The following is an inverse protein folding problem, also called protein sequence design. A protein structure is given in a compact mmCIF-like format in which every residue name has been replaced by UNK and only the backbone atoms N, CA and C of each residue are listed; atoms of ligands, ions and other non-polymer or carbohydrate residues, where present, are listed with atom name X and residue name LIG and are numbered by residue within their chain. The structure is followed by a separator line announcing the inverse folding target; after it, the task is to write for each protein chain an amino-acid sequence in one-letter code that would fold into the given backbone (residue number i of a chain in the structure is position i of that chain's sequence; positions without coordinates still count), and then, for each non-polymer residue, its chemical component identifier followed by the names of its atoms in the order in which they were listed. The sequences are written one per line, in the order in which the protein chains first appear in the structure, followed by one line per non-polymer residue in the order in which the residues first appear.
data_IF_820073531986
#
_entry.id   IF_820073531986
#
_cell.length_a   1.000
_cell.length_b   1.000
_cell.length_c   1.000
_cell.angle_alpha   90.00
_cell.angle_beta   90.00
_cell.angle_gamma   90.00
#
_symmetry.space_group_name_H-M   'P 1'
#
loop_
_entity.id
_entity.type
_entity.pdbx_description
1 polymer ?
#
# COMPACT_ATOMS: atom_id res chain seq x y z
N UNK A 1 -3.43 22.50 13.96
CA UNK A 1 -2.29 22.09 12.98
C UNK A 1 -3.11 20.87 11.95
N UNK A 2 -3.19 21.10 10.26
CA UNK A 2 -3.66 20.27 9.72
C UNK A 2 -2.65 19.49 9.00
N UNK A 3 -2.32 17.98 9.10
CA UNK A 3 -1.19 17.47 8.69
C UNK A 3 -1.82 17.42 6.93
N UNK A 4 -0.77 17.86 6.25
CA UNK A 4 -1.00 17.78 4.93
C UNK A 4 -0.53 15.60 4.66
N UNK A 5 -1.87 15.07 3.85
CA UNK A 5 -1.19 13.96 4.02
C UNK A 5 -0.16 14.02 2.92
N UNK A 6 -0.32 14.36 2.02
CA UNK A 6 0.93 14.89 1.30
C UNK A 6 2.58 14.65 1.82
N UNK A 7 2.92 15.04 2.86
CA UNK A 7 3.72 14.98 3.82
C UNK A 7 4.14 13.75 4.16
N UNK A 8 3.23 12.65 4.40
CA UNK A 8 3.53 10.90 4.48
C UNK A 8 3.90 10.22 3.42
N UNK A 9 5.80 10.13 3.42
CA UNK A 9 6.11 9.56 2.70
C UNK A 9 6.04 8.01 2.97
N UNK A 10 5.79 7.64 3.82
CA UNK A 10 5.55 5.96 4.12
C UNK A 10 4.52 5.39 5.39
N UNK A 11 4.46 4.04 4.73
CA UNK A 11 3.13 3.73 5.96
C UNK A 11 3.68 2.47 6.30
N UNK A 12 3.24 2.35 7.81
CA UNK A 12 3.36 0.63 8.52
C UNK A 12 2.49 -0.24 7.44
N UNK A 13 3.26 -1.52 7.49
CA UNK A 13 3.00 -2.48 6.62
C UNK A 13 2.70 -4.06 7.78
N UNK A 14 2.24 -4.24 7.91
CA UNK A 14 1.84 -5.45 8.75
C UNK A 14 0.84 -6.64 8.05
N UNK A 15 0.68 -7.95 8.56
CA UNK A 15 -0.02 -8.64 7.84
C UNK A 15 -1.96 -8.43 7.83
N UNK A 16 -2.28 -7.52 8.86
CA UNK A 16 -3.85 -7.04 8.37
C UNK A 16 -4.05 -6.73 6.90
N UNK A 17 -3.09 -5.48 6.98
CA UNK A 17 -3.33 -4.68 5.65
C UNK A 17 -3.03 -5.96 4.13
N UNK A 18 -1.97 -6.93 4.38
CA UNK A 18 -1.53 -8.14 3.79
C UNK A 18 -2.85 -8.73 3.50
N UNK A 19 -3.08 -9.02 4.46
CA UNK A 19 -4.34 -10.19 4.02
C UNK A 19 -5.51 -9.32 3.54
N UNK A 20 -5.70 -7.97 3.92
CA UNK A 20 -6.84 -7.11 3.20
C UNK A 20 -6.20 -6.91 1.83
N UNK A 21 -5.05 -7.05 1.56
CA UNK A 21 -4.59 -6.77 0.07
C UNK A 21 -4.89 -8.06 -1.04
N UNK A 22 -4.61 -9.11 0.02
CA UNK A 22 -4.30 -10.56 -0.92
C UNK A 22 -6.24 -10.71 -1.18
N UNK A 23 -6.90 -10.45 -0.06
CA UNK A 23 -8.66 -10.87 -0.06
C UNK A 23 -8.92 -10.40 -1.45
N UNK A 24 -8.47 -9.07 -1.37
CA UNK A 24 -9.03 -7.61 -2.26
C UNK A 24 -8.57 -8.25 -3.75
N UNK A 25 -7.45 -9.12 -3.97
CA UNK A 25 -7.07 -9.61 -5.26
C UNK A 25 -7.74 -10.71 -5.67
N UNK A 26 -7.94 -11.70 -4.46
CA UNK A 26 -8.66 -12.48 -4.73
C UNK A 26 -10.06 -12.26 -5.32
N UNK A 27 -11.18 -11.21 -5.02
CA UNK A 27 -12.49 -10.90 -5.32
C UNK A 27 -11.94 -10.19 -6.51
N UNK A 28 -10.79 -9.34 -6.99
CA UNK A 28 -10.79 -9.09 -8.53
C UNK A 28 -10.17 -10.34 -9.70
N UNK A 29 -11.04 -11.00 -9.13
CA UNK A 29 -10.66 -12.34 -10.31
C UNK A 29 -9.32 -12.91 -9.57
N UNK A 30 -8.81 -13.39 -9.19
CA UNK A 30 -7.42 -14.31 -8.25
C UNK A 30 -6.20 -13.44 -8.94
N UNK A 31 -6.30 -12.36 -8.96
CA UNK A 31 -5.23 -10.74 -9.72
C UNK A 31 -3.85 -11.30 -8.92
N UNK A 32 -2.89 -12.01 -9.90
CA UNK A 32 -2.02 -12.47 -9.43
C UNK A 32 -1.22 -10.98 -9.01
N UNK A 33 0.20 -11.38 -8.31
CA UNK A 33 1.30 -9.83 -8.49
C UNK A 33 1.88 -9.63 -9.28
N UNK A 34 1.77 -10.18 -10.05
CA UNK A 34 2.53 -9.85 -11.40
C UNK A 34 1.54 -8.79 -12.20
N UNK A 35 0.13 -9.31 -12.05
CA UNK A 35 -0.84 -8.52 -12.80
C UNK A 35 -0.96 -7.16 -11.45
N UNK A 36 -1.09 -7.27 -10.40
CA UNK A 36 -1.05 -5.96 -10.04
C UNK A 36 0.19 -5.17 -9.78
N UNK A 37 1.74 -5.71 -9.84
CA UNK A 37 2.82 -4.77 -10.03
C UNK A 37 2.56 -3.85 -11.72
N UNK A 38 1.82 -4.84 -12.71
CA UNK A 38 1.47 -4.27 -14.05
C UNK A 38 0.50 -3.08 -14.02
N UNK A 39 -0.01 -3.26 -13.25
CA UNK A 39 -1.05 -2.10 -13.39
C UNK A 39 -0.97 -0.79 -12.04
N UNK A 40 0.33 -1.23 -11.31
CA UNK A 40 0.64 -0.32 -11.01
C UNK A 40 1.37 0.71 -12.04
N UNK A 41 2.21 -0.13 -12.48
CA UNK A 41 3.16 0.85 -13.02
C UNK A 41 2.38 1.44 -14.74
N UNK A 42 1.54 1.11 -15.14
CA UNK A 42 0.51 1.66 -15.50
C UNK A 42 -0.37 3.16 -15.22
N UNK A 43 -0.42 3.17 -13.83
CA UNK A 43 -0.90 4.45 -13.23
C UNK A 43 0.67 5.03 -12.67
N UNK A 44 1.49 5.08 -12.84
CA UNK A 44 3.45 5.80 -12.76
C UNK A 44 3.37 5.16 -11.37
N UNK A 45 3.15 4.08 -10.81
CA UNK A 45 3.75 3.55 -9.52
C UNK A 45 4.65 2.56 -9.60
N UNK A 46 6.33 3.34 -9.51
CA UNK A 46 7.06 2.27 -9.92
C UNK A 46 7.51 0.97 -8.76
N UNK A 47 6.50 -0.26 -9.11
CA UNK A 47 7.08 -1.19 -8.45
C UNK A 47 7.25 -2.25 -9.08
N UNK A 48 8.24 -2.75 -8.77
CA UNK A 48 8.87 -4.75 -9.10
C UNK A 48 7.52 -5.95 -8.99
N UNK A 49 7.29 -6.77 -9.76
CA UNK A 49 6.54 -7.69 -9.50
C UNK A 49 7.57 -8.65 -8.62
N UNK A 50 8.58 -8.02 -8.08
CA UNK A 50 9.53 -9.21 -6.61
C UNK A 50 9.37 -8.46 -5.48
N UNK A 51 9.33 -6.77 -5.45
CA UNK A 51 9.04 -5.64 -4.50
C UNK A 51 7.80 -5.98 -3.38
N UNK A 52 6.43 -5.97 -4.79
CA UNK A 52 5.40 -6.63 -4.66
C UNK A 52 4.98 -7.96 -4.02
N UNK A 53 5.64 -9.17 -4.38
CA UNK A 53 6.19 -10.50 -3.56
C UNK A 53 6.67 -10.13 -2.63
N UNK A 54 7.68 -9.79 -2.41
CA UNK A 54 8.16 -9.39 -0.93
C UNK A 54 7.32 -8.80 0.20
N UNK A 55 6.60 -7.25 -0.31
CA UNK A 55 5.19 -6.55 0.40
C UNK A 55 4.79 -7.76 0.63
N UNK A 56 3.67 -8.42 0.16
CA UNK A 56 2.76 -9.38 0.26
C UNK A 56 3.27 -10.51 1.05
N UNK A 57 4.26 -11.34 1.62
CA UNK A 57 4.91 -11.87 2.27
C UNK A 57 5.39 -11.61 3.23
N UNK A 58 5.04 -9.93 3.73
CA UNK A 58 5.38 -9.53 4.65
C UNK A 58 6.90 -9.18 5.03
N UNK A 59 7.88 -9.21 4.16
CA UNK A 59 9.13 -8.68 3.93
C UNK A 59 9.64 -7.54 4.40
N UNK A 60 8.49 -6.32 4.14
CA UNK A 60 8.64 -5.17 4.70
C UNK A 60 7.37 -4.82 5.56
N UNK A 61 8.19 -3.81 6.62
CA UNK A 61 7.69 -3.54 7.75
C UNK A 61 6.71 -2.20 7.46
N UNK A 62 7.83 -1.45 6.13
CA UNK A 62 7.33 -0.22 5.98
C UNK A 62 7.01 -0.16 4.23
N UNK A 63 6.09 0.61 3.82
CA UNK A 63 6.41 0.76 2.14
C UNK A 63 5.60 2.72 2.24
N UNK A 64 6.30 2.59 0.67
CA UNK A 64 5.70 4.08 0.51
C UNK A 64 4.26 4.30 0.39
N UNK A 65 4.04 5.77 1.08
CA UNK A 65 2.39 5.88 0.80
C UNK A 65 1.73 6.14 -1.15
N UNK A 66 2.90 6.19 -1.89
CA UNK A 66 2.26 6.12 -3.38
C UNK A 66 2.42 4.77 -3.53
N UNK A 67 2.84 3.83 -2.85
CA UNK A 67 2.27 1.92 -3.34
C UNK A 67 1.37 2.05 -2.69
N UNK A 68 1.07 2.16 -0.99
CA UNK A 68 -0.11 1.82 -0.47
C UNK A 68 -1.24 2.45 -1.03
N UNK A 69 -1.06 3.75 -1.87
CA UNK A 69 -2.36 4.10 -1.94
C UNK A 69 -2.35 3.60 -3.89
N UNK A 70 -1.54 3.44 -4.49
CA UNK A 70 -1.74 3.02 -5.78
C UNK A 70 -2.53 1.30 -5.28
N UNK A 71 -1.90 0.52 -4.36
CA UNK A 71 -2.65 -0.79 -4.40
C UNK A 71 -4.21 -0.54 -4.02
N UNK A 72 -4.45 0.59 -3.00
CA UNK A 72 -5.58 1.03 -2.88
C UNK A 72 -7.36 1.12 -3.89
N UNK A 73 -6.08 2.46 -4.83
CA UNK A 73 -6.94 2.29 -6.42
C UNK A 73 -7.56 1.25 -7.08
N UNK A 74 -6.21 0.78 -7.75
CA UNK A 74 -6.39 -0.58 -8.46
C UNK A 74 -6.87 -1.61 -7.86
N UNK A 75 -6.91 -2.22 -6.53
CA UNK A 75 -8.28 -3.53 -5.46
C UNK A 75 -9.10 -2.61 -5.40
N UNK A 76 -9.60 -1.32 -5.33
CA UNK A 76 -10.87 -0.85 -4.89
C UNK A 76 -11.09 -0.74 -3.12
N UNK A 77 -9.48 -1.01 -2.85
CA UNK A 77 -9.96 -1.04 -1.22
C UNK A 77 -9.94 0.44 -0.89
N UNK A 78 -10.78 1.14 0.48
CA UNK A 78 -11.20 1.93 0.91
C UNK A 78 -9.68 2.27 1.41
N UNK A 79 -9.02 3.78 1.23
CA UNK A 79 -7.65 3.99 1.95
C UNK A 79 -7.27 4.30 3.48
N UNK A 80 -8.72 4.09 4.04
CA UNK A 80 -8.72 4.02 5.35
C UNK A 80 -8.50 2.73 5.83
N UNK A 81 -8.20 1.34 5.53
CA UNK A 81 -8.31 0.40 5.89
C UNK A 81 -6.85 -0.06 5.08
N UNK A 82 -6.09 0.86 4.50
CA UNK A 82 -4.34 0.39 4.46
C UNK A 82 -3.69 1.83 5.28
N UNK A 83 -4.16 2.60 5.28
CA UNK A 83 -3.78 3.78 6.06
C UNK A 83 -4.70 4.59 7.10
N UNK A 84 -3.80 4.81 8.27
CA UNK A 84 -4.63 4.97 9.42
C UNK A 84 -3.58 5.98 10.31
N UNK A 85 -3.79 7.53 10.45
CA UNK A 85 -3.41 8.23 11.29
C UNK A 85 -3.79 7.99 13.10
N UNK A 86 -2.84 7.20 13.78
CA UNK A 86 -3.20 6.67 15.19
C UNK A 86 -2.49 8.04 16.17
N UNK A 87 -1.55 8.52 16.10
CA UNK A 87 -1.07 9.70 16.83
C UNK A 87 -0.21 10.35 15.74
N UNK A 88 0.19 11.67 16.16
CA UNK A 88 0.44 12.51 15.07
C UNK A 88 1.68 13.31 16.45
N UNK A 89 3.13 13.44 16.16
CA UNK A 89 4.23 14.05 16.94
C UNK A 89 4.63 14.86 15.66
N UNK A 90 4.72 16.02 16.42
CA UNK A 90 6.04 16.72 15.38
C UNK A 90 7.01 16.95 16.59
N UNK A 91 8.14 16.36 15.40
CA UNK A 91 9.91 16.34 16.56
C UNK A 91 10.14 17.81 15.88
N UNK A 92 9.97 19.32 16.94
CA UNK A 92 11.26 20.17 17.08
C UNK A 92 12.28 19.43 17.07
N UNK A 93 13.46 19.22 16.05
CA UNK A 93 14.68 19.15 15.84
C UNK A 93 15.60 19.05 17.50
#
# INVERSE_FOLDING_TARGET
MAVDVNDVAYVRWNSEKIATVKNAMKQKNNMSARELAQALQTIGVSCSHQNLSKLLSGKYSIISLEIARGISEILSIPVKDLVKIYAFSVYNG
#
